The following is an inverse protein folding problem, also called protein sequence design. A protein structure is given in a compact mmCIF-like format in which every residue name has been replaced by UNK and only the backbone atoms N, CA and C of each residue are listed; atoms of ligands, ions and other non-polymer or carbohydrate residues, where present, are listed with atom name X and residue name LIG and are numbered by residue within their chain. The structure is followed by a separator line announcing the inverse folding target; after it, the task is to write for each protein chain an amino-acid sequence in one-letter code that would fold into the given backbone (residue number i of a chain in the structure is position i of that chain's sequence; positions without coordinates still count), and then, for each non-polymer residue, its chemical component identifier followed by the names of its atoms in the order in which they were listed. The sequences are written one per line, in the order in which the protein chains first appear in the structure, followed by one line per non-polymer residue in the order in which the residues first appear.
data_IF_560200464081
#
_entry.id   IF_560200464081
#
_cell.length_a   1.000
_cell.length_b   1.000
_cell.length_c   1.000
_cell.angle_alpha   90.00
_cell.angle_beta   90.00
_cell.angle_gamma   90.00
#
_symmetry.space_group_name_H-M   'P 1'
#
loop_
_entity.id
_entity.type
_entity.pdbx_description
1 polymer ?
#
# COMPACT_ATOMS: atom_id res chain seq x y z
N UNK A 1 15.75 13.53 -9.08
CA UNK A 1 14.71 13.96 -8.48
C UNK A 1 14.61 14.09 -7.30
N UNK A 2 13.71 14.41 -6.48
CA UNK A 2 13.66 14.48 -4.88
C UNK A 2 12.63 13.03 -4.91
N UNK A 3 12.87 11.76 -4.28
CA UNK A 3 12.09 10.59 -3.83
C UNK A 3 10.92 10.87 -2.61
N UNK A 4 9.56 10.80 -3.08
CA UNK A 4 8.52 10.90 -2.01
C UNK A 4 8.01 9.51 -1.27
N UNK A 5 8.48 9.39 -0.07
CA UNK A 5 7.80 7.62 0.20
C UNK A 5 6.38 8.32 1.14
N UNK A 6 5.18 8.17 0.36
CA UNK A 6 4.17 8.95 1.19
C UNK A 6 3.45 7.68 2.15
N UNK A 7 2.96 7.64 3.28
CA UNK A 7 3.48 7.22 4.54
C UNK A 7 2.07 7.69 5.76
N UNK A 8 1.48 7.02 6.04
CA UNK A 8 0.70 7.09 7.36
C UNK A 8 -1.04 7.13 7.01
N UNK A 9 -1.68 7.20 7.92
CA UNK A 9 -3.53 6.39 7.52
C UNK A 9 -3.82 7.53 6.59
N UNK A 10 -3.83 9.16 6.48
CA UNK A 10 -4.01 10.00 5.74
C UNK A 10 -3.84 9.86 4.58
N UNK A 11 -2.77 9.48 4.05
CA UNK A 11 -2.28 9.03 2.49
C UNK A 11 -2.95 8.25 1.95
N UNK A 12 -3.27 6.74 2.98
CA UNK A 12 -3.74 5.72 2.26
C UNK A 12 -5.43 5.93 2.79
N UNK A 13 -6.37 6.69 3.08
CA UNK A 13 -7.19 6.67 3.75
C UNK A 13 -8.05 7.59 1.94
N UNK A 14 -6.70 8.51 1.57
CA UNK A 14 -7.20 9.09 -0.03
C UNK A 14 -7.19 8.03 -1.05
N UNK A 15 -6.98 6.38 -0.64
CA UNK A 15 -7.34 5.77 -1.85
C UNK A 15 -8.94 5.62 -2.59
N UNK A 16 -10.12 6.38 -1.33
CA UNK A 16 -11.45 6.03 -1.68
C UNK A 16 -11.19 7.71 -1.80
N UNK A 17 -11.97 8.36 -2.84
CA UNK A 17 -13.00 9.97 -3.45
C UNK A 17 -13.62 10.47 -2.04
N UNK A 18 -14.03 9.52 -1.66
CA UNK A 18 -15.03 9.44 -0.83
C UNK A 18 -15.64 9.59 1.07
N UNK A 19 -13.66 9.88 1.15
CA UNK A 19 -13.92 9.46 2.45
C UNK A 19 -13.81 11.46 3.20
N UNK A 20 -15.02 10.79 4.02
CA UNK A 20 -15.30 11.87 5.24
C UNK A 20 -13.99 12.45 6.32
N UNK A 21 -13.88 13.48 6.86
CA UNK A 21 -13.06 13.98 7.57
C UNK A 21 -12.61 12.93 8.73
N UNK A 22 -13.12 12.61 8.98
CA UNK A 22 -13.08 11.57 10.72
C UNK A 22 -12.32 10.50 9.93
N UNK A 23 -13.05 10.07 8.72
CA UNK A 23 -12.21 8.66 7.56
C UNK A 23 -11.04 8.93 7.68
N UNK A 24 -10.95 10.23 7.19
CA UNK A 24 -9.30 10.43 6.34
C UNK A 24 -7.97 11.05 7.88
N UNK A 25 -8.96 11.06 9.22
CA UNK A 25 -8.30 11.10 10.05
C UNK A 25 -7.50 9.82 11.32
N UNK A 26 -8.48 9.14 10.17
CA UNK A 26 -8.32 7.15 11.21
C UNK A 26 -7.64 6.15 10.06
N UNK A 27 -8.59 5.29 10.10
CA UNK A 27 -8.72 4.05 9.34
C UNK A 27 -9.52 3.52 8.54
N UNK A 28 -10.08 4.24 7.23
CA UNK A 28 -11.41 3.96 6.89
C UNK A 28 -11.87 2.40 6.68
N UNK A 29 -13.37 2.05 6.66
CA UNK A 29 -13.80 0.81 6.47
C UNK A 29 -14.35 0.80 5.15
N UNK A 30 -14.92 -0.55 4.56
CA UNK A 30 -15.41 -0.47 3.73
C UNK A 30 -15.02 -0.22 2.40
N UNK A 31 -15.49 -0.78 1.30
CA UNK A 31 -15.32 -0.52 -0.51
C UNK A 31 -14.97 0.67 -0.66
N UNK A 32 -13.71 0.09 -1.56
CA UNK A 32 -13.56 1.48 -2.48
C UNK A 32 -14.65 1.97 -3.21
N UNK A 33 -14.91 3.12 -3.18
CA UNK A 33 -16.14 3.69 -4.40
C UNK A 33 -15.94 4.04 -5.64
N UNK A 34 -14.65 5.50 -5.38
CA UNK A 34 -14.12 6.00 -6.33
C UNK A 34 -12.78 6.02 -6.26
N UNK A 35 -12.11 6.24 -7.17
CA UNK A 35 -10.59 6.72 -7.23
C UNK A 35 -10.31 7.92 -6.51
N UNK A 36 -9.62 7.70 -5.30
CA UNK A 36 -9.18 8.46 -4.66
C UNK A 36 -8.02 9.93 -4.93
N UNK A 37 -7.68 10.56 -4.14
CA UNK A 37 -5.84 11.17 -4.74
C UNK A 37 -5.17 10.29 -4.84
N UNK A 38 -4.92 9.24 -4.23
CA UNK A 38 -3.34 8.06 -4.66
C UNK A 38 -3.15 8.02 -5.94
N UNK A 39 -4.59 7.54 -6.67
CA UNK A 39 -4.41 7.10 -7.79
C UNK A 39 -3.72 8.09 -8.55
N UNK A 40 -4.49 9.24 -9.03
CA UNK A 40 -4.19 10.20 -9.65
C UNK A 40 -2.95 10.86 -9.58
N UNK A 41 -2.13 11.23 -7.76
CA UNK A 41 -1.46 11.49 -7.52
C UNK A 41 -0.22 10.27 -8.27
N UNK A 42 -0.47 8.92 -7.86
CA UNK A 42 0.67 8.55 -8.68
C UNK A 42 0.39 8.30 -9.99
N UNK A 43 -0.18 8.67 -10.77
CA UNK A 43 -0.05 8.44 -12.47
C UNK A 43 0.54 9.95 -12.68
N UNK A 44 0.29 10.92 -12.55
CA UNK A 44 1.18 12.51 -12.56
C UNK A 44 2.36 12.43 -11.86
N UNK A 45 2.97 12.08 -10.73
CA UNK A 45 4.16 12.25 -10.34
C UNK A 45 4.64 10.66 -10.10
N UNK A 46 5.59 10.50 -11.00
CA UNK A 46 6.62 9.15 -10.98
C UNK A 46 7.33 8.93 -9.94
N UNK A 47 7.83 9.94 -8.81
CA UNK A 47 8.65 9.80 -7.92
C UNK A 47 8.01 10.11 -6.48
N UNK A 48 6.98 9.69 -6.57
CA UNK A 48 6.01 9.15 -5.60
C UNK A 48 5.27 8.15 -5.31
N UNK A 49 5.57 7.59 -4.17
CA UNK A 49 6.35 6.22 -3.80
C UNK A 49 5.01 5.59 -2.85
N UNK A 50 4.55 4.25 -2.70
CA UNK A 50 3.59 4.42 -1.63
C UNK A 50 4.28 3.10 -0.80
N UNK A 51 4.50 3.55 1.01
CA UNK A 51 5.39 3.01 1.78
C UNK A 51 3.91 2.53 2.82
N UNK A 52 3.97 0.95 2.97
CA UNK A 52 2.56 0.34 3.40
C UNK A 52 3.26 -0.12 5.03
N UNK A 53 3.52 0.14 5.46
CA UNK A 53 4.26 0.85 6.46
C UNK A 53 3.83 0.49 7.73
N UNK A 54 3.52 0.28 9.27
CA UNK A 54 2.77 0.75 10.66
C UNK A 54 1.38 -0.10 10.80
N UNK A 55 0.77 -0.40 9.40
CA UNK A 55 -0.68 -0.93 9.09
C UNK A 55 -1.38 -0.10 8.29
N UNK A 56 -0.81 0.96 8.02
CA UNK A 56 -1.96 2.21 7.32
C UNK A 56 -2.21 1.38 5.84
N UNK A 57 -1.17 1.03 5.14
CA UNK A 57 -1.04 0.70 3.72
C UNK A 57 -1.87 -1.08 4.07
N UNK A 58 -1.72 -1.29 4.63
CA UNK A 58 -2.37 -2.85 4.99
C UNK A 58 -4.01 -2.48 5.33
N UNK A 59 -4.04 -2.01 6.16
CA UNK A 59 -6.03 -1.18 6.12
C UNK A 59 -6.40 -0.81 4.50
N UNK A 60 -6.03 -0.07 4.04
CA UNK A 60 -6.43 0.22 2.73
C UNK A 60 -6.22 -1.18 1.61
N UNK A 61 -5.67 -2.16 1.96
CA UNK A 61 -5.42 -3.23 1.03
C UNK A 61 -6.71 -4.23 1.70
N UNK A 62 -6.40 -4.39 2.11
CA UNK A 62 -7.22 -5.51 3.68
C UNK A 62 -9.34 -4.80 3.24
N UNK A 63 -9.43 -3.60 3.67
CA UNK A 63 -10.74 -3.05 3.08
C UNK A 63 -11.50 -3.29 1.95
N UNK A 64 -10.69 -3.27 0.92
CA UNK A 64 -11.26 -3.84 -0.06
C UNK A 64 -10.42 -4.49 -1.33
N UNK A 65 -10.50 -5.77 -1.02
CA UNK A 65 -9.05 -6.88 -1.66
C UNK A 65 -9.61 -6.98 -3.23
N UNK A 66 -10.39 -6.81 -3.76
CA UNK A 66 -10.77 -6.55 -5.34
C UNK A 66 -10.14 -5.40 -5.96
N UNK A 67 -10.72 -3.74 -5.33
CA UNK A 67 -10.03 -3.38 -5.35
C UNK A 67 -8.15 -3.11 -5.47
N UNK A 68 -7.27 -3.93 -3.90
CA UNK A 68 -6.40 -3.83 -3.80
C UNK A 68 -5.44 -4.75 -5.15
N UNK A 69 -6.24 -5.62 -5.72
CA UNK A 69 -5.35 -6.51 -6.45
C UNK A 69 -5.32 -5.24 -7.27
N UNK A 70 -6.30 -4.86 -7.89
CA UNK A 70 -6.29 -3.41 -9.15
C UNK A 70 -5.40 -2.49 -8.69
N UNK A 71 -5.01 -2.17 -8.02
CA UNK A 71 -4.18 -1.18 -7.47
C UNK A 71 -2.63 -1.77 -7.31
N UNK A 72 -2.82 -2.99 -6.76
CA UNK A 72 -1.21 -3.75 -7.09
C UNK A 72 -0.37 -3.91 -8.29
N UNK A 73 -1.73 -4.30 -9.00
CA UNK A 73 -1.03 -3.92 -10.53
C UNK A 73 -0.81 -3.13 -11.05
N UNK A 74 -1.36 -2.06 -11.26
CA UNK A 74 -1.36 -0.66 -11.85
C UNK A 74 -0.32 0.02 -11.16
N UNK A 75 0.28 -0.26 -9.87
CA UNK A 75 0.98 0.66 -9.12
C UNK A 75 2.46 -0.45 -8.97
N UNK A 76 2.83 -1.65 -9.05
CA UNK A 76 3.60 -2.69 -8.22
C UNK A 76 5.28 -1.86 -8.55
N UNK A 77 5.50 -0.64 -9.50
CA UNK A 77 6.87 -0.53 -9.55
C UNK A 77 6.94 0.19 -8.43
N UNK A 78 6.03 0.91 -7.16
CA UNK A 78 6.06 1.92 -6.75
C UNK A 78 5.53 1.75 -5.54
N UNK A 79 5.47 0.67 -5.08
CA UNK A 79 4.83 -0.05 -3.97
C UNK A 79 5.79 -0.69 -3.12
N UNK A 80 6.21 -0.87 -1.50
CA UNK A 80 7.02 -1.06 -0.65
C UNK A 80 6.22 -1.65 0.37
N UNK A 81 6.95 -2.74 0.84
CA UNK A 81 6.70 -3.27 2.06
C UNK A 81 7.83 -2.84 2.97
N UNK A 82 7.15 -2.69 4.17
CA UNK A 82 7.83 -1.91 5.29
C UNK A 82 7.35 -1.95 6.89
N UNK A 83 7.55 -2.00 7.88
CA UNK A 83 7.73 -2.41 9.24
C UNK A 83 6.90 -1.43 9.50
N UNK A 84 7.42 -0.47 9.98
CA UNK A 84 7.50 0.87 10.88
C UNK A 84 7.00 0.37 12.57
N UNK A 85 7.98 -0.74 12.72
CA UNK A 85 7.91 -0.73 14.65
C UNK A 85 9.29 -0.88 15.12
N UNK A 86 9.27 -0.27 16.49
CA UNK A 86 10.35 -0.47 17.66
C UNK A 86 10.45 -1.47 18.30
N UNK A 87 9.70 -2.46 18.06
CA UNK A 87 9.96 -3.60 19.11
C UNK A 87 8.88 -4.85 18.81
N UNK A 88 9.35 -6.00 18.96
CA UNK A 88 8.82 -7.48 18.32
C UNK A 88 7.44 -7.21 18.68
N UNK A 89 6.89 -6.69 19.59
CA UNK A 89 5.58 -6.31 20.18
C UNK A 89 4.32 -6.00 19.12
N UNK A 90 4.84 -5.10 18.55
CA UNK A 90 4.07 -4.10 17.62
C UNK A 90 4.47 -4.65 16.00
N UNK A 91 4.40 -6.15 15.99
CA UNK A 91 4.69 -6.79 14.64
C UNK A 91 3.77 -7.22 13.82
N UNK A 92 2.45 -7.38 14.69
CA UNK A 92 1.10 -7.90 13.69
C UNK A 92 0.44 -6.81 12.69
N UNK A 93 0.62 -5.62 12.73
CA UNK A 93 0.11 -5.11 11.15
C UNK A 93 0.84 -5.42 10.25
N UNK A 94 2.59 -5.38 10.61
CA UNK A 94 3.24 -5.86 9.43
C UNK A 94 2.83 -7.60 9.17
N UNK A 95 2.59 -8.44 10.05
CA UNK A 95 2.37 -9.74 10.04
C UNK A 95 1.01 -9.50 8.96
N UNK A 96 0.00 -8.69 9.19
CA UNK A 96 -1.33 -8.98 8.37
C UNK A 96 -0.62 -8.50 6.87
N UNK A 97 -0.11 -7.74 6.65
CA UNK A 97 0.19 -6.97 5.40
C UNK A 97 1.02 -8.49 4.39
N UNK A 98 1.99 -8.91 5.40
CA UNK A 98 2.59 -10.28 5.03
C UNK A 98 1.63 -11.08 4.20
N UNK A 99 0.80 -11.61 5.44
CA UNK A 99 -0.83 -12.80 4.93
C UNK A 99 -1.42 -12.22 3.96
N UNK A 100 -1.50 -10.90 3.88
CA UNK A 100 -2.81 -10.39 2.82
C UNK A 100 -2.11 -10.58 1.38
N UNK A 101 -0.43 -10.35 1.38
CA UNK A 101 0.32 -10.45 0.30
C UNK A 101 0.43 -12.07 -0.38
N UNK A 102 0.64 -12.60 0.92
CA UNK A 102 0.78 -13.92 0.37
C UNK A 102 -0.70 -14.54 0.03
N UNK A 103 -1.61 -13.84 0.87
CA UNK A 103 -2.52 -14.75 0.28
C UNK A 103 -2.99 -14.41 -1.47
N UNK A 104 -3.12 -12.97 -1.78
CA UNK A 104 -3.09 -12.72 -2.89
C UNK A 104 -1.84 -13.43 -3.97
N UNK A 105 -0.38 -13.80 -3.67
CA UNK A 105 -0.17 -14.52 -4.41
C UNK A 105 -0.37 -16.07 -4.18
N UNK A 106 -0.99 -16.28 -3.42
CA UNK A 106 -1.06 -17.90 -3.47
C UNK A 106 -2.96 -18.30 -4.25
N UNK A 107 -3.59 -17.53 -4.42
CA UNK A 107 -4.73 -17.44 -5.03
C UNK A 107 -4.74 -16.77 -6.76
N UNK A 108 -3.28 -16.46 -6.94
CA UNK A 108 -3.08 -15.93 -8.08
C UNK A 108 -3.85 -14.94 -8.64
N UNK A 109 -4.30 -13.68 -7.64
CA UNK A 109 -5.00 -12.55 -8.00
C UNK A 109 -3.43 -11.65 -8.50
N UNK A 110 -2.55 -11.94 -7.82
CA UNK A 110 -1.31 -10.86 -8.46
C UNK A 110 0.02 -12.08 -8.88
N UNK A 111 0.70 -11.74 -9.86
CA UNK A 111 1.94 -12.44 -10.13
C UNK A 111 2.73 -12.57 -9.03
N UNK A 112 4.03 -13.67 -9.14
CA UNK A 112 4.93 -13.68 -8.48
C UNK A 112 5.92 -12.36 -8.52
N UNK A 113 5.83 -11.62 -10.03
CA UNK A 113 6.79 -10.63 -10.44
C UNK A 113 6.08 -9.44 -9.42
N UNK A 114 4.85 -9.00 -9.56
CA UNK A 114 4.04 -8.12 -8.40
C UNK A 114 4.52 -8.31 -7.22
N UNK A 115 4.32 -9.44 -6.16
CA UNK A 115 4.45 -10.12 -5.60
C UNK A 115 6.27 -9.54 -4.81
N UNK A 116 7.18 -9.57 -5.70
CA UNK A 116 8.31 -10.02 -5.36
C UNK A 116 8.55 -8.59 -5.83
N UNK A 117 8.38 -7.55 -6.66
CA UNK A 117 8.46 -6.01 -6.99
C UNK A 117 8.45 -5.27 -5.48
N UNK A 118 6.57 -5.71 -4.97
CA UNK A 118 6.85 -4.95 -3.61
C UNK A 118 6.90 -5.60 -2.37
N UNK A 119 7.70 -6.90 -2.02
CA UNK A 119 8.16 -7.25 -1.08
C UNK A 119 9.25 -6.87 -0.84
N UNK A 120 10.43 -6.68 -2.07
CA UNK A 120 11.70 -6.07 -1.94
C UNK A 120 12.15 -5.42 -2.97
N UNK A 121 11.69 -6.13 -4.26
CA UNK A 121 12.51 -5.76 -5.55
C UNK A 121 12.67 -3.99 -6.19
N UNK A 122 11.49 -3.50 -5.34
CA UNK A 122 11.22 -2.14 -5.17
C UNK A 122 12.19 -1.33 -4.61
N UNK A 123 12.40 -1.68 -3.05
CA UNK A 123 13.18 -0.79 -2.40
C UNK A 123 14.77 -0.81 -2.76
N UNK A 124 15.21 -2.29 -2.88
CA UNK A 124 16.35 -2.50 -3.35
C UNK A 124 16.90 -1.63 -5.12
N UNK A 125 15.94 -1.38 -6.05
CA UNK A 125 16.07 -0.63 -6.90
C UNK A 125 16.03 0.84 -6.83
N UNK A 126 15.21 1.31 -5.89
CA UNK A 126 14.92 2.48 -5.72
C UNK A 126 16.27 3.19 -4.29
N UNK A 127 16.68 2.49 -4.08
CA UNK A 127 17.82 2.79 -2.77
C UNK A 127 19.27 2.43 -3.18
N UNK A 128 19.12 1.98 -4.51
CA UNK A 128 20.70 1.42 -4.95
C UNK A 128 21.16 -0.14 -4.27
N UNK A 129 20.79 -0.39 -3.60
CA UNK A 129 20.99 -1.40 -2.34
C UNK A 129 21.39 -2.87 -2.90
#
# INVERSE_FOLDING_TARGET
KLKFFAHSQTFWAEMDANVTEAERGGYPKGKITEEGAIQRLMRKYPNLYGDMSAGSGCNALARDEEYAVKFLNEFQDRLMFGTDICAPEQAEPCLNLVHLLNKFRAEKQISEEVFQKVAKGNITRILEL
#
